data_IF_780705696139
#
_entry.id   IF_780705696139
#
_cell.length_a   1.000
_cell.length_b   1.000
_cell.length_c   1.000
_cell.angle_alpha   90.00
_cell.angle_beta   90.00
_cell.angle_gamma   90.00
#
_symmetry.space_group_name_H-M   'P 1'
#
loop_
_entity.id
_entity.type
_entity.pdbx_description
1 polymer ?
#
# COMPACT_ATOMS: atom_id res chain seq x y z
N UNK A 1 26.17 -30.10 -67.67
CA UNK A 1 27.55 -29.70 -66.45
C UNK A 1 27.59 -28.07 -66.35
N UNK A 2 27.62 -27.38 -66.84
CA UNK A 2 27.66 -25.87 -66.73
C UNK A 2 26.46 -25.19 -65.69
N UNK A 3 25.25 -25.94 -65.70
CA UNK A 3 23.77 -25.83 -65.06
C UNK A 3 24.22 -26.01 -63.51
N UNK A 4 25.03 -27.12 -63.61
CA UNK A 4 25.06 -28.38 -61.95
C UNK A 4 26.47 -27.14 -61.32
N UNK A 5 26.92 -27.13 -61.87
CA UNK A 5 27.87 -26.09 -61.57
C UNK A 5 27.66 -24.53 -61.20
N UNK A 6 26.73 -23.78 -61.54
CA UNK A 6 26.19 -22.48 -61.18
C UNK A 6 25.09 -22.85 -59.91
N UNK A 7 24.50 -23.95 -60.31
CA UNK A 7 23.57 -24.50 -58.26
C UNK A 7 24.50 -24.73 -57.50
N UNK A 8 25.74 -25.32 -57.59
CA UNK A 8 26.78 -25.75 -56.24
C UNK A 8 27.32 -24.31 -55.95
N UNK A 9 27.76 -23.58 -56.92
CA UNK A 9 28.09 -21.71 -56.79
C UNK A 9 27.37 -21.10 -55.94
N UNK A 10 25.17 -21.49 -56.17
CA UNK A 10 24.63 -20.77 -55.49
C UNK A 10 24.74 -21.45 -53.89
N UNK A 11 24.57 -22.41 -53.68
CA UNK A 11 24.76 -22.82 -52.25
C UNK A 11 25.91 -23.11 -51.27
N UNK A 12 27.09 -22.20 -51.96
CA UNK A 12 27.87 -22.08 -51.26
C UNK A 12 28.20 -20.59 -50.68
N UNK A 13 27.13 -20.05 -50.40
CA UNK A 13 26.71 -18.11 -49.94
C UNK A 13 26.10 -18.09 -48.92
N UNK A 14 25.60 -19.30 -48.27
CA UNK A 14 24.79 -18.85 -46.84
C UNK A 14 26.34 -19.04 -46.23
N UNK A 15 26.88 -17.80 -45.47
CA UNK A 15 27.84 -18.02 -44.70
C UNK A 15 26.83 -17.98 -43.67
N UNK A 16 26.49 -18.34 -42.76
CA UNK A 16 26.05 -17.58 -41.10
C UNK A 16 26.90 -16.70 -40.94
N UNK A 17 26.16 -15.30 -41.36
CA UNK A 17 26.88 -14.31 -40.95
C UNK A 17 26.90 -13.94 -38.92
N UNK A 18 28.13 -14.25 -38.77
CA UNK A 18 28.02 -14.53 -37.16
C UNK A 18 28.17 -12.97 -36.93
N UNK A 19 27.78 -12.57 -35.34
CA UNK A 19 27.85 -11.29 -35.09
C UNK A 19 29.31 -10.72 -35.22
N UNK A 20 29.93 -9.43 -35.43
CA UNK A 20 30.53 -8.93 -35.32
C UNK A 20 30.78 -8.38 -33.68
N UNK A 21 32.25 -8.39 -33.47
CA UNK A 21 32.29 -8.40 -32.63
C UNK A 21 32.23 -6.87 -31.89
N UNK A 22 31.56 -5.97 -32.20
CA UNK A 22 30.93 -4.74 -31.77
C UNK A 22 29.85 -4.64 -31.76
N UNK A 23 29.07 -5.21 -32.36
CA UNK A 23 27.27 -5.90 -32.35
C UNK A 23 27.03 -6.68 -30.93
N UNK A 24 28.06 -7.89 -31.08
CA UNK A 24 27.70 -8.61 -29.49
C UNK A 24 28.39 -7.84 -28.62
N UNK A 25 29.35 -6.99 -28.50
CA UNK A 25 29.72 -6.22 -27.17
C UNK A 25 28.46 -5.08 -27.02
N UNK A 26 27.78 -4.30 -27.76
CA UNK A 26 26.93 -3.63 -27.82
C UNK A 26 25.52 -4.05 -27.03
N UNK A 27 25.69 -5.43 -27.64
CA UNK A 27 24.30 -6.23 -27.03
C UNK A 27 24.31 -6.51 -25.20
N UNK A 28 25.76 -6.91 -25.12
CA UNK A 28 26.06 -7.21 -23.66
C UNK A 28 26.01 -5.71 -23.10
N UNK A 29 26.39 -4.83 -23.33
CA UNK A 29 26.26 -3.68 -22.78
C UNK A 29 24.70 -3.68 -22.30
N UNK A 30 24.30 -4.05 -23.53
CA UNK A 30 22.67 -3.35 -23.20
C UNK A 30 21.78 -4.59 -22.36
N UNK A 31 22.20 -5.56 -21.99
CA UNK A 31 21.92 -6.58 -21.55
C UNK A 31 22.20 -6.40 -19.92
N UNK A 32 23.81 -6.55 -19.67
CA UNK A 32 23.67 -5.52 -18.42
C UNK A 32 23.13 -4.42 -17.95
N UNK A 33 22.30 -3.49 -19.05
CA UNK A 33 22.02 -2.35 -18.35
C UNK A 33 20.54 -2.78 -17.70
N UNK A 34 19.73 -3.88 -19.06
CA UNK A 34 18.41 -3.71 -19.04
C UNK A 34 18.73 -4.83 -17.37
N UNK A 35 19.40 -5.88 -17.18
CA UNK A 35 19.55 -6.38 -16.02
C UNK A 35 19.52 -6.00 -14.78
N UNK A 36 20.40 -4.76 -14.85
CA UNK A 36 20.32 -3.39 -13.58
C UNK A 36 19.09 -2.96 -13.18
N UNK A 37 18.59 -2.76 -14.55
CA UNK A 37 17.46 -1.40 -14.23
C UNK A 37 16.12 -2.65 -13.95
N UNK A 38 16.36 -3.68 -14.43
CA UNK A 38 15.58 -4.95 -14.24
C UNK A 38 15.52 -5.10 -12.36
N UNK A 39 16.88 -5.40 -12.18
CA UNK A 39 17.01 -5.70 -10.66
C UNK A 39 16.88 -4.13 -9.61
N UNK A 40 16.83 -3.07 -10.07
CA UNK A 40 16.54 -2.23 -9.18
C UNK A 40 15.03 -1.62 -9.42
N UNK A 41 14.36 -2.03 -10.44
CA UNK A 41 12.89 -2.18 -10.72
C UNK A 41 12.22 -3.22 -9.11
N UNK A 42 12.87 -4.18 -9.58
CA UNK A 42 12.39 -5.09 -8.37
C UNK A 42 12.42 -4.62 -7.15
N UNK A 43 13.51 -4.04 -6.48
CA UNK A 43 14.03 -3.80 -5.46
C UNK A 43 13.26 -2.96 -4.71
N UNK A 44 12.42 -1.81 -5.89
CA UNK A 44 11.61 -0.79 -5.63
C UNK A 44 10.40 -0.94 -5.22
N UNK A 45 10.03 -2.33 -5.96
CA UNK A 45 8.54 -3.13 -5.42
C UNK A 45 8.71 -4.01 -4.06
N UNK A 46 9.89 -4.28 -3.75
CA UNK A 46 9.58 -5.41 -2.73
C UNK A 46 8.87 -4.72 -1.24
N UNK A 47 9.45 -3.35 -1.10
CA UNK A 47 8.68 -2.91 0.27
C UNK A 47 7.31 -2.80 -0.12
N UNK A 48 6.41 -2.32 -1.18
CA UNK A 48 5.17 -2.52 -1.17
C UNK A 48 5.17 -4.04 -1.02
N UNK A 49 4.79 -4.84 -1.51
CA UNK A 49 5.03 -6.30 -1.30
C UNK A 49 5.24 -6.86 0.18
N UNK A 50 6.06 -6.35 0.81
CA UNK A 50 6.42 -6.67 2.11
C UNK A 50 5.29 -6.19 2.99
N UNK A 51 5.46 -5.07 2.54
CA UNK A 51 4.52 -4.19 3.65
C UNK A 51 3.09 -4.31 3.90
N UNK A 52 2.82 -5.11 2.38
CA UNK A 52 1.31 -5.08 2.21
C UNK A 52 0.96 -6.59 3.06
N UNK A 53 1.98 -7.17 2.65
CA UNK A 53 1.69 -8.87 3.44
C UNK A 53 1.81 -8.67 5.37
N UNK A 54 2.60 -7.83 5.88
CA UNK A 54 2.80 -7.31 7.03
C UNK A 54 0.95 -7.01 7.64
N UNK A 55 0.41 -6.20 6.64
CA UNK A 55 -0.53 -5.66 6.87
C UNK A 55 -1.91 -6.62 6.89
N UNK A 56 -1.66 -8.04 6.39
CA UNK A 56 -2.68 -9.06 6.01
C UNK A 56 -2.54 -9.77 7.42
N UNK A 57 -1.36 -10.09 8.11
CA UNK A 57 -0.98 -10.48 8.78
C UNK A 57 -1.70 -9.46 10.33
N UNK A 58 -1.77 -9.02 10.30
CA UNK A 58 -2.03 -7.85 11.10
C UNK A 58 -3.53 -7.70 11.09
N UNK A 59 -4.33 -7.76 10.21
CA UNK A 59 -5.84 -7.78 9.99
C UNK A 59 -6.04 -9.12 10.74
N UNK A 60 -5.29 -10.51 10.29
CA UNK A 60 -6.21 -11.72 10.76
C UNK A 60 -5.61 -11.84 11.92
N UNK A 61 -4.35 -11.51 12.69
CA UNK A 61 -4.16 -11.39 13.98
C UNK A 61 -5.36 -10.35 14.78
N UNK A 62 -5.47 -9.10 14.73
CA UNK A 62 -6.37 -8.45 15.35
C UNK A 62 -8.25 -8.83 15.37
N UNK A 63 -8.34 -9.12 14.24
CA UNK A 63 -9.97 -8.75 13.51
C UNK A 63 -10.30 -10.00 13.89
N UNK A 64 -11.29 -10.09 15.10
CA UNK A 64 -11.70 -11.30 15.56
C UNK A 64 -13.08 -11.47 14.69
N UNK A 65 -13.97 -10.62 14.24
CA UNK A 65 -15.15 -10.63 13.79
C UNK A 65 -15.05 -9.70 12.56
N UNK A 66 -15.34 -9.71 11.21
CA UNK A 66 -15.78 -9.13 10.14
C UNK A 66 -16.80 -9.19 9.52
N UNK A 67 -18.03 -10.43 10.38
CA UNK A 67 -18.93 -10.51 9.56
C UNK A 67 -19.78 -9.88 9.65
N UNK A 68 -20.39 -8.78 8.97
CA UNK A 68 -21.68 -7.85 8.49
C UNK A 68 -22.63 -9.13 8.17
N UNK A 69 -23.45 -9.36 9.27
CA UNK A 69 -24.51 -10.36 9.30
C UNK A 69 -26.05 -9.81 8.47
N UNK A 70 -26.14 -10.47 7.24
CA UNK A 70 -27.10 -9.80 6.38
C UNK A 70 -28.50 -10.71 7.28
N UNK A 71 -29.00 -10.35 7.82
CA UNK A 71 -31.06 -10.18 7.94
C UNK A 71 -30.92 -10.84 9.69
N UNK A 72 -29.89 -10.76 10.33
CA UNK A 72 -30.13 -11.15 11.62
C UNK A 72 -30.09 -9.98 12.94
N UNK A 73 -30.89 -9.63 13.94
CA UNK A 73 -31.26 -8.79 14.71
C UNK A 73 -29.91 -8.82 15.91
N UNK A 74 -28.76 -9.02 15.21
CA UNK A 74 -27.46 -9.30 16.29
C UNK A 74 -26.40 -9.79 15.35
N UNK A 75 -26.64 -9.06 14.32
CA UNK A 75 -24.90 -9.12 13.26
C UNK A 75 -23.60 -9.15 14.27
N UNK A 76 -22.72 -10.10 14.42
CA UNK A 76 -21.75 -9.96 14.70
C UNK A 76 -21.07 -8.48 14.68
N UNK A 77 -20.86 -7.77 15.52
CA UNK A 77 -20.00 -6.07 14.88
C UNK A 77 -18.75 -6.23 14.90
N UNK A 78 -17.88 -5.35 13.76
CA UNK A 78 -16.55 -5.68 13.74
C UNK A 78 -16.16 -5.56 14.69
N UNK A 79 -15.37 -6.46 15.40
CA UNK A 79 -14.48 -6.37 16.55
C UNK A 79 -12.71 -6.78 16.32
N UNK A 80 -12.16 -5.92 17.07
CA UNK A 80 -10.44 -5.80 17.10
C UNK A 80 -9.99 -5.96 18.17
N UNK A 81 -9.30 -7.08 18.63
CA UNK A 81 -8.29 -7.28 19.68
C UNK A 81 -7.24 -6.61 19.25
N UNK A 82 -7.42 -5.67 20.65
CA UNK A 82 -6.33 -4.62 20.62
C UNK A 82 -5.11 -4.99 21.61
N UNK A 83 -5.50 -6.09 22.97
CA UNK A 83 -4.19 -6.78 23.45
C UNK A 83 -3.23 -7.48 22.57
N UNK A 84 -3.77 -7.94 21.59
CA UNK A 84 -2.57 -8.81 20.20
C UNK A 84 -1.91 -7.35 19.66
N UNK A 85 -2.79 -6.50 19.54
CA UNK A 85 -2.37 -5.06 19.00
C UNK A 85 -1.11 -4.31 19.61
N UNK A 86 -1.49 -4.33 20.58
CA UNK A 86 -1.01 -3.47 21.43
C UNK A 86 0.56 -4.72 22.61
N UNK A 87 0.35 -5.89 22.17
CA UNK A 87 1.84 -6.77 22.25
C UNK A 87 2.54 -6.73 20.93
N UNK A 88 2.07 -6.45 20.02
CA UNK A 88 3.07 -6.47 18.42
C UNK A 88 3.39 -5.25 18.63
N UNK A 89 2.63 -3.75 19.05
CA UNK A 89 2.79 -2.52 18.92
C UNK A 89 2.29 -1.98 20.16
N UNK A 90 3.14 -1.20 21.02
CA UNK A 90 2.49 -0.64 22.35
C UNK A 90 2.17 0.47 21.93
N UNK A 91 2.93 1.14 20.71
CA UNK A 91 2.60 2.56 20.61
C UNK A 91 1.15 2.67 19.76
N UNK A 92 0.00 1.44 19.81
CA UNK A 92 -1.33 1.21 19.27
C UNK A 92 -2.18 2.10 20.15
N UNK A 93 -3.03 3.04 19.51
CA UNK A 93 -4.00 3.72 20.00
C UNK A 93 -5.67 3.74 19.34
N UNK A 94 -5.78 2.86 17.96
CA UNK A 94 -6.94 3.15 17.72
C UNK A 94 -7.15 2.14 16.66
N UNK A 95 -8.45 1.35 16.03
CA UNK A 95 -8.21 1.21 14.44
C UNK A 95 -8.79 1.67 13.94
N UNK A 96 -8.45 2.44 12.54
CA UNK A 96 -9.36 3.13 11.66
C UNK A 96 -10.09 2.32 10.41
N UNK A 97 -11.57 2.30 10.14
CA UNK A 97 -12.22 1.25 9.18
C UNK A 97 -12.93 2.63 8.25
N UNK A 98 -12.71 2.25 6.95
CA UNK A 98 -13.90 2.70 6.54
C UNK A 98 -15.23 1.76 5.82
N UNK A 99 -16.16 2.53 5.13
CA UNK A 99 -17.09 1.53 4.84
C UNK A 99 -16.80 0.40 3.73
N UNK A 100 -17.63 -0.48 3.60
CA UNK A 100 -17.29 -1.39 2.15
C UNK A 100 -17.61 -1.07 1.24
N UNK A 101 -17.91 -1.12 -0.05
CA UNK A 101 -15.92 -2.11 -0.56
C UNK A 101 -15.14 -1.04 -0.03
N UNK A 102 -14.21 -1.10 1.29
CA UNK A 102 -12.74 -0.39 1.51
C UNK A 102 -11.98 -1.18 1.58
N UNK A 103 -10.48 -0.87 0.78
CA UNK A 103 -9.10 -0.81 1.52
C UNK A 103 -8.80 -0.47 2.52
N UNK A 104 -9.45 0.55 3.44
CA UNK A 104 -8.93 1.29 4.59
C UNK A 104 -9.42 0.77 5.78
N UNK A 105 -8.87 -0.16 6.02
CA UNK A 105 -8.95 -0.61 7.32
C UNK A 105 -7.54 -1.43 7.77
N UNK A 106 -6.84 -0.28 9.18
CA UNK A 106 -5.54 0.02 9.52
C UNK A 106 -6.04 -0.13 10.79
N UNK A 107 -4.69 -0.61 11.70
CA UNK A 107 -4.21 0.02 12.94
C UNK A 107 -3.83 1.64 12.88
N UNK A 108 -3.89 2.06 14.00
CA UNK A 108 -3.48 3.32 14.34
C UNK A 108 -2.34 3.48 15.16
N UNK A 109 -1.22 3.86 14.54
CA UNK A 109 -0.35 4.19 16.13
C UNK A 109 -0.18 5.51 16.46
N UNK A 110 0.72 5.75 17.45
CA UNK A 110 0.58 7.22 17.78
C UNK A 110 2.46 7.31 18.35
N UNK A 111 3.40 7.91 18.06
CA UNK A 111 4.31 8.07 18.60
C UNK A 111 4.77 9.59 19.45
N UNK A 112 6.26 9.70 20.04
CA UNK A 112 6.39 10.55 20.57
C UNK A 112 6.85 12.28 19.16
N UNK A 113 6.93 11.62 18.06
CA UNK A 113 7.26 12.56 16.65
C UNK A 113 5.93 12.25 16.14
N UNK A 114 6.29 13.07 14.48
CA UNK A 114 5.62 12.38 13.43
C UNK A 114 6.12 12.27 12.24
N UNK A 115 7.47 11.80 12.58
CA UNK A 115 8.13 11.13 11.56
C UNK A 115 8.62 9.40 11.72
N UNK A 116 8.69 9.13 12.75
CA UNK A 116 8.67 7.84 12.61
C UNK A 116 7.77 6.91 12.10
N UNK A 117 6.67 6.64 12.22
CA UNK A 117 5.87 6.04 11.10
C UNK A 117 5.24 6.37 9.64
N UNK A 118 6.27 7.87 9.41
CA UNK A 118 6.03 7.68 8.12
C UNK A 118 7.40 7.29 7.23
N UNK A 119 7.93 6.08 7.86
CA UNK A 119 8.95 5.35 6.68
C UNK A 119 9.34 3.81 8.10
N UNK A 120 8.30 3.72 8.54
CA UNK A 120 8.03 2.49 9.57
C UNK A 120 7.04 1.76 9.23
N UNK A 121 6.48 0.62 9.07
CA UNK A 121 5.28 -0.10 9.63
C UNK A 121 4.81 -0.22 10.45
N UNK A 122 3.38 -1.14 10.82
CA UNK A 122 3.00 -1.31 12.26
C UNK A 122 3.71 -1.82 13.03
N UNK A 123 4.69 -2.62 12.79
CA UNK A 123 5.44 -3.45 13.42
C UNK A 123 6.78 -3.08 13.68
N UNK A 124 7.09 -1.79 13.36
CA UNK A 124 8.24 -0.56 13.29
C UNK A 124 9.25 -1.56 12.34
N UNK A 125 8.90 -1.98 11.23
CA UNK A 125 9.87 -2.42 10.40
C UNK A 125 9.79 -1.28 9.35
N UNK A 126 11.46 -0.86 8.72
CA UNK A 126 12.09 0.26 8.19
C UNK A 126 11.25 -0.08 6.97
N UNK A 127 10.39 0.56 6.73
CA UNK A 127 9.57 0.10 5.15
C UNK A 127 8.73 1.32 4.41
N UNK A 128 8.92 1.99 3.35
CA UNK A 128 8.38 2.99 2.56
C UNK A 128 7.09 3.48 2.91
N UNK A 129 5.99 2.18 2.85
CA UNK A 129 4.49 2.17 2.90
C UNK A 129 4.34 2.82 4.16
N UNK A 130 5.13 2.75 5.26
CA UNK A 130 4.28 3.70 6.61
C UNK A 130 3.71 3.32 7.05
N UNK A 131 3.13 3.88 8.02
CA UNK A 131 1.44 3.08 9.21
C UNK A 131 0.79 4.57 9.11
N UNK A 132 -0.34 3.86 9.58
CA UNK A 132 -1.66 5.16 10.16
C UNK A 132 -1.29 5.81 11.15
N UNK A 133 -1.19 6.90 11.33
CA UNK A 133 -0.59 7.72 12.81
C UNK A 133 -0.99 8.42 13.04
N UNK A 134 -1.72 8.86 14.43
CA UNK A 134 -1.99 10.30 14.83
C UNK A 134 -0.90 11.06 15.31
N UNK A 135 -1.15 12.29 15.14
CA UNK A 135 -0.20 13.69 15.45
C UNK A 135 0.03 13.34 16.74
N UNK A 136 1.58 13.55 17.10
CA UNK A 136 1.68 13.63 18.75
C UNK A 136 1.03 14.64 19.41
N UNK A 137 0.96 15.43 18.89
CA UNK A 137 -0.25 16.23 20.10
C UNK A 137 -1.29 16.00 20.45
N UNK A 138 -2.03 15.15 19.67
CA UNK A 138 -3.43 14.52 19.91
C UNK A 138 -3.66 13.84 20.74
N UNK A 139 -4.57 13.50 22.07
CA UNK A 139 -5.26 12.85 22.95
C UNK A 139 -5.22 11.20 22.29
N UNK A 140 -5.24 10.69 22.93
CA UNK A 140 -4.53 8.74 22.78
C UNK A 140 -6.49 8.73 22.62
N UNK A 141 -6.86 8.95 23.10
CA UNK A 141 -8.54 8.68 23.41
C UNK A 141 -9.60 9.73 22.42
N UNK A 142 -9.02 10.30 21.51
CA UNK A 142 -9.73 11.33 20.60
C UNK A 142 -10.84 12.36 21.79
N UNK A 143 -10.17 12.93 22.33
CA UNK A 143 -10.79 13.50 23.11
C UNK A 143 -10.90 15.28 22.77
N UNK A 144 -10.13 15.28 22.03
CA UNK A 144 -9.41 16.33 21.07
C UNK A 144 -10.46 17.13 19.97
N UNK A 145 -10.70 18.19 20.29
CA UNK A 145 -11.86 18.91 18.91
C UNK A 145 -11.53 18.62 17.42
N UNK A 146 -10.36 18.55 17.09
CA UNK A 146 -9.72 18.01 16.12
C UNK A 146 -8.44 17.15 16.25
N UNK A 147 -8.55 15.92 15.88
CA UNK A 147 -7.45 14.45 15.67
C UNK A 147 -7.17 14.20 14.18
N UNK A 148 -5.90 14.63 13.52
CA UNK A 148 -5.12 14.02 12.81
C UNK A 148 -4.69 12.99 12.76
N UNK A 149 -4.67 12.61 11.84
CA UNK A 149 -4.81 11.05 10.99
C UNK A 149 -3.79 11.33 9.92
N UNK A 150 -2.68 10.91 10.29
CA UNK A 150 -1.35 10.38 8.76
C UNK A 150 -1.95 9.28 8.37
N UNK A 151 -1.18 9.08 7.31
CA UNK A 151 -1.34 7.68 5.90
C UNK A 151 -0.01 8.19 4.55
N UNK A 152 0.16 7.27 4.61
CA UNK A 152 0.46 7.59 2.98
C UNK A 152 -0.66 7.41 1.82
N UNK A 153 -0.26 8.43 0.82
CA UNK A 153 -1.29 8.24 -0.71
C UNK A 153 -0.28 7.12 -1.97
N UNK A 154 -0.57 6.05 -1.49
CA UNK A 154 0.50 5.11 -1.81
C UNK A 154 -0.22 5.07 -3.70
N UNK A 155 0.52 5.16 -4.80
CA UNK A 155 0.51 5.56 -6.29
C UNK A 155 0.61 3.80 -6.76
N UNK A 156 1.02 2.98 -5.85
CA UNK A 156 1.43 1.71 -6.44
C UNK A 156 0.62 0.78 -5.40
N UNK A 157 -0.14 -0.26 -5.61
CA UNK A 157 -1.10 -1.51 -4.54
C UNK A 157 -2.12 -0.54 -3.87
N UNK A 158 -2.29 0.52 -4.06
CA UNK A 158 -3.58 0.88 -3.67
C UNK A 158 -4.00 1.04 -2.12
N UNK A 159 -3.11 1.06 -1.32
CA UNK A 159 -2.85 0.99 0.10
C UNK A 159 -2.80 1.77 0.64
N UNK A 160 -3.00 1.92 2.23
CA UNK A 160 -3.08 2.81 3.23
C UNK A 160 -4.05 4.11 2.75
N UNK A 161 -4.04 5.18 2.55
CA UNK A 161 -5.44 6.36 2.54
C UNK A 161 -5.36 6.53 0.82
N UNK A 162 -4.77 6.01 -0.18
CA UNK A 162 -4.30 6.02 -1.70
C UNK A 162 -6.43 6.00 -1.92
N UNK A 163 -7.16 5.16 -1.85
CA UNK A 163 -8.76 5.23 -1.77
C UNK A 163 -9.59 6.74 -1.53
N UNK A 164 -8.55 7.27 -0.39
CA UNK A 164 -9.37 8.64 -0.01
C UNK A 164 -9.24 9.47 -1.57
N UNK A 165 -8.87 9.05 -2.68
CA UNK A 165 -8.73 9.86 -3.71
C UNK A 165 -10.11 9.26 -4.79
N UNK A 166 -10.86 8.36 -3.86
CA UNK A 166 -12.12 8.07 -4.88
C UNK A 166 -13.41 9.23 -4.06
N UNK A 167 -13.15 9.71 -2.99
CA UNK A 167 -14.04 10.77 -2.84
C UNK A 167 -14.12 12.18 -3.65
N UNK A 168 -13.44 12.07 -4.58
CA UNK A 168 -13.65 13.07 -5.73
C UNK A 168 -14.47 13.11 -6.79
N UNK A 169 -15.42 11.57 -6.56
CA UNK A 169 -16.58 11.23 -6.79
C UNK A 169 -17.92 11.64 -5.81
N UNK A 170 -18.39 11.66 -6.06
CA UNK A 170 -20.16 12.39 -5.51
C UNK A 170 -20.75 11.46 -5.27
N UNK A 171 -20.52 10.46 -6.79
CA UNK A 171 -21.54 9.04 -6.18
C UNK A 171 -21.18 7.83 -5.26
N UNK A 172 -19.40 8.19 -5.51
CA UNK A 172 -18.59 7.35 -4.24
C UNK A 172 -18.85 8.15 -2.90
N UNK A 173 -18.75 9.25 -2.87
CA UNK A 173 -18.93 9.65 -1.39
C UNK A 173 -20.48 9.60 -0.68
N UNK A 174 -21.61 9.37 -1.54
CA UNK A 174 -22.66 8.87 -1.50
C UNK A 174 -23.20 8.09 -1.26
N UNK A 175 -22.51 6.89 -1.53
CA UNK A 175 -22.30 5.53 -1.14
C UNK A 175 -21.44 4.59 0.33
N UNK A 176 -20.53 5.93 -0.05
CA UNK A 176 -19.48 5.62 1.56
C UNK A 176 -19.08 6.81 2.56
N UNK A 177 -20.38 7.79 2.69
CA UNK A 177 -20.13 9.08 3.88
C UNK A 177 -19.78 8.42 5.01
N UNK A 178 -19.55 7.11 5.96
CA UNK A 178 -18.71 6.70 7.17
C UNK A 178 -17.60 5.97 7.06
N UNK A 179 -16.86 6.32 8.48
CA UNK A 179 -15.65 5.87 8.84
C UNK A 179 -15.92 5.71 10.27
N UNK A 180 -15.30 4.22 10.35
CA UNK A 180 -15.33 4.15 11.84
C UNK A 180 -13.93 4.41 12.41
N UNK A 181 -13.91 4.54 13.97
CA UNK A 181 -12.47 4.60 15.06
C UNK A 181 -12.78 3.52 16.19
N UNK A 182 -12.30 2.32 16.23
CA UNK A 182 -12.16 1.60 17.13
C UNK A 182 -11.19 1.58 17.78
N UNK A 183 -11.43 1.96 19.29
CA UNK A 183 -10.21 2.01 20.56
C UNK A 183 -10.02 1.23 21.79
N UNK A 184 -9.07 1.23 22.18
CA UNK A 184 -8.66 -0.04 23.21
C UNK A 184 -9.77 -0.20 24.51
N UNK A 185 -10.46 1.36 24.84
CA UNK A 185 -11.69 1.04 25.68
C UNK A 185 -13.27 0.90 25.30
N UNK A 186 -13.21 -0.35 24.31
CA UNK A 186 -14.06 -0.58 24.00
C UNK A 186 -15.05 -0.04 22.65
N UNK A 187 -14.89 1.53 22.87
CA UNK A 187 -15.47 2.32 22.51
C UNK A 187 -15.68 2.44 20.83
N UNK A 188 -16.42 2.72 20.01
CA UNK A 188 -16.60 2.60 18.47
C UNK A 188 -17.07 4.13 18.42
N UNK A 189 -16.64 5.08 17.63
CA UNK A 189 -16.95 6.04 16.64
C UNK A 189 -17.36 5.98 15.63
N UNK A 190 -18.28 6.92 15.19
CA UNK A 190 -18.89 6.57 13.72
C UNK A 190 -18.43 8.20 13.31
N UNK A 191 -17.86 8.29 12.44
CA UNK A 191 -17.82 9.87 11.76
C UNK A 191 -18.30 9.99 10.13
N UNK A 192 -19.04 10.99 9.79
CA UNK A 192 -19.18 11.45 8.81
C UNK A 192 -18.29 11.89 7.58
N UNK A 193 -18.01 11.87 6.55
CA UNK A 193 -16.55 12.23 5.60
C UNK A 193 -17.83 13.81 5.05
N UNK A 194 -17.63 15.03 5.44
CA UNK A 194 -18.28 16.25 5.44
C UNK A 194 -17.09 16.91 4.08
N UNK A 195 -15.87 16.65 3.77
CA UNK A 195 -14.94 17.47 2.73
C UNK A 195 -13.76 16.53 2.68
N UNK A 196 -13.74 15.96 1.63
CA UNK A 196 -12.16 15.74 0.60
C UNK A 196 -11.79 16.84 -0.62
N UNK A 197 -10.11 16.79 0.03
CA UNK A 197 -9.43 17.82 -1.15
C UNK A 197 -8.42 17.35 -1.27
N UNK A 198 -7.76 17.73 -2.61
CA UNK A 198 -6.71 17.93 -2.69
C UNK A 198 -5.62 19.30 -2.11
N UNK A 199 -4.82 19.60 -1.77
CA UNK A 199 -4.80 20.51 -1.05
C UNK A 199 -2.66 20.57 -1.03
N UNK A 200 -2.05 21.52 -1.68
CA UNK A 200 -0.60 21.75 -1.49
C UNK A 200 -0.29 21.31 -0.30
N UNK A 201 1.06 20.65 -0.01
CA UNK A 201 1.77 20.76 1.41
C UNK A 201 2.24 21.75 2.33
N UNK A 202 2.41 23.29 1.46
CA UNK A 202 2.70 24.25 2.22
C UNK A 202 0.81 25.33 2.73
N UNK A 203 -0.17 24.29 2.06
CA UNK A 203 -1.84 25.03 2.54
C UNK A 203 -1.68 24.99 4.16
N UNK A 204 -1.99 26.06 4.27
CA UNK A 204 -2.42 26.27 6.32
C UNK A 204 -3.74 25.09 5.94
N UNK A 205 -3.80 24.45 7.12
CA UNK A 205 -4.90 23.53 7.78
C UNK A 205 -5.90 24.07 8.72
#
# INVERSE_FOLDING_TARGET
>A
EEVEMKEKKQQKSKKKKGWDPLSLTVLLIALCVFVFSAYQLAMMMVPYYTGGEEYDEIKNLAIVSDKIGEGVEEAPKFQVDFDKLMQENPDTVAWLRFDQPSIISYPVVKSADNNEYLTKTFSANDNKLGAIFMDMRNQNDFSDRNTFIYGHNMKVGGEMFSQLNEYASEDFYKAHPYFYIYTPDGKTRTYEVFSARVVKDSAEV
#
